data_IF_825800495808
#
_entry.id   IF_825800495808
#
_cell.length_a   1.000
_cell.length_b   1.000
_cell.length_c   1.000
_cell.angle_alpha   90.00
_cell.angle_beta   90.00
_cell.angle_gamma   90.00
#
_symmetry.space_group_name_H-M   'P 1'
#
loop_
_entity.id
_entity.type
_entity.pdbx_description
1 polymer ?
#
# COMPACT_ATOMS: atom_id res chain seq x y z
N UNK A 1 44.61 -3.62 47.14
CA UNK A 1 43.46 -3.30 47.28
C UNK A 1 43.02 -4.39 45.95
N UNK A 2 41.64 -5.35 45.44
CA UNK A 2 41.43 -6.03 45.01
C UNK A 2 39.73 -5.58 44.65
N UNK A 3 39.82 -4.74 43.80
CA UNK A 3 38.25 -4.74 42.91
C UNK A 3 38.90 -5.30 41.47
N UNK A 4 37.45 -6.03 41.56
CA UNK A 4 36.99 -6.19 39.44
C UNK A 4 37.13 -7.53 38.89
N UNK A 5 36.18 -7.95 39.39
CA UNK A 5 35.42 -9.43 38.84
C UNK A 5 34.67 -9.16 37.76
N UNK A 6 35.02 -10.30 36.15
CA UNK A 6 33.52 -10.87 35.93
C UNK A 6 32.95 -9.92 34.70
N UNK A 7 33.17 -9.71 33.17
CA UNK A 7 33.05 -11.27 32.82
C UNK A 7 32.82 -11.23 31.21
N UNK A 8 32.94 -12.17 30.67
CA UNK A 8 32.42 -12.61 29.22
C UNK A 8 31.16 -12.88 29.08
N UNK A 9 30.70 -12.33 27.74
CA UNK A 9 29.58 -13.07 26.98
C UNK A 9 29.47 -12.12 25.46
N UNK A 10 29.63 -13.06 24.53
CA UNK A 10 29.55 -12.83 23.50
C UNK A 10 27.65 -13.38 23.10
N UNK A 11 26.54 -12.37 22.93
CA UNK A 11 25.52 -13.01 22.40
C UNK A 11 24.75 -12.55 21.75
N UNK A 12 23.36 -13.20 20.51
CA UNK A 12 23.66 -13.73 19.47
C UNK A 12 22.76 -12.77 18.44
N UNK A 13 23.05 -13.12 17.44
CA UNK A 13 21.50 -12.93 16.13
C UNK A 13 20.43 -13.39 16.64
N UNK A 14 19.58 -12.29 16.91
CA UNK A 14 18.07 -12.87 17.50
C UNK A 14 17.18 -11.76 16.05
N UNK A 15 16.43 -12.53 15.59
CA UNK A 15 15.11 -12.92 15.44
C UNK A 15 14.09 -12.05 15.63
N UNK A 16 13.87 -11.95 14.25
CA UNK A 16 12.39 -10.98 13.88
C UNK A 16 11.36 -10.99 15.12
N UNK A 17 10.75 -10.55 16.12
CA UNK A 17 9.72 -10.39 16.49
C UNK A 17 8.64 -10.55 16.05
N UNK A 18 7.84 -11.28 15.91
CA UNK A 18 6.18 -12.19 15.17
C UNK A 18 5.86 -11.66 16.60
N UNK A 19 5.30 -10.58 16.79
CA UNK A 19 4.48 -9.40 17.93
C UNK A 19 2.98 -9.05 16.91
N UNK A 20 2.11 -9.64 16.80
CA UNK A 20 0.52 -9.65 16.85
C UNK A 20 0.34 -8.74 18.14
N UNK A 21 -0.19 -7.65 18.40
CA UNK A 21 -0.52 -7.27 19.38
C UNK A 21 -1.74 -6.21 18.58
N UNK A 22 -3.43 -6.79 19.23
CA UNK A 22 -4.61 -5.74 18.42
C UNK A 22 -4.60 -4.67 19.33
N UNK A 23 -4.45 -3.58 18.31
CA UNK A 23 -4.69 -2.19 18.97
C UNK A 23 -6.55 -1.83 18.91
N UNK A 24 -7.24 -2.04 20.19
CA UNK A 24 -8.11 -1.64 20.08
C UNK A 24 -7.72 -0.38 21.20
N UNK A 25 -8.47 1.33 20.94
CA UNK A 25 -8.01 2.39 21.63
C UNK A 25 -8.25 3.39 21.01
N UNK A 26 -9.65 4.19 21.61
CA UNK A 26 -10.32 5.00 21.08
C UNK A 26 -9.87 6.40 20.86
N UNK A 27 -9.52 7.41 19.76
CA UNK A 27 -9.45 8.93 19.91
C UNK A 27 -8.13 9.71 19.65
N UNK A 28 -7.71 9.50 18.65
CA UNK A 28 -6.67 10.16 18.27
C UNK A 28 -7.17 10.93 16.39
N UNK A 29 -7.31 11.75 15.86
CA UNK A 29 -7.81 11.90 14.48
C UNK A 29 -7.05 11.40 13.55
N UNK A 30 -7.35 10.50 12.97
CA UNK A 30 -7.86 9.20 11.91
C UNK A 30 -6.88 9.30 11.05
N UNK A 31 -5.73 9.46 11.16
CA UNK A 31 -4.89 8.36 9.99
C UNK A 31 -5.22 7.42 9.94
N UNK A 32 -6.20 6.73 9.46
CA UNK A 32 -6.01 4.86 9.07
C UNK A 32 -4.65 4.19 8.39
N UNK A 33 -4.38 3.93 9.92
CA UNK A 33 -2.73 3.02 9.02
C UNK A 33 -3.85 2.50 7.68
N UNK A 34 -2.08 1.96 6.98
CA UNK A 34 -2.13 2.05 5.59
C UNK A 34 -3.57 0.82 5.27
N UNK A 35 -4.00 1.36 5.10
CA UNK A 35 -5.89 0.28 4.13
C UNK A 35 -5.42 -1.10 3.51
N UNK A 36 -5.80 -1.99 4.14
CA UNK A 36 -4.87 -4.00 4.19
C UNK A 36 -5.75 -4.04 2.75
N UNK A 37 -6.56 -3.61 2.28
CA UNK A 37 -7.44 -3.60 0.94
C UNK A 37 -8.29 -2.46 0.40
N UNK A 38 -8.41 -2.45 -0.93
CA UNK A 38 -9.66 -1.35 -1.64
C UNK A 38 -10.07 -2.06 -2.36
N UNK A 39 -11.16 -1.18 -2.99
CA UNK A 39 -11.53 -1.64 -4.53
C UNK A 39 -11.98 -0.41 -5.37
N UNK A 40 -11.38 -1.06 -6.40
CA UNK A 40 -11.63 0.05 -7.68
C UNK A 40 -12.99 -0.45 -8.58
N UNK A 41 -14.11 0.47 -8.36
CA UNK A 41 -15.67 0.34 -9.02
C UNK A 41 -15.57 0.99 -10.38
N UNK A 42 -15.87 0.27 -11.29
CA UNK A 42 -16.02 0.57 -12.66
C UNK A 42 -17.29 1.61 -12.19
N UNK A 43 -17.13 2.94 -13.30
CA UNK A 43 -18.17 3.78 -12.93
C UNK A 43 -19.09 3.02 -14.54
N UNK A 44 -19.02 2.95 -15.15
CA UNK A 44 -19.77 2.54 -16.76
C UNK A 44 -20.75 1.14 -16.61
N UNK A 45 -20.52 0.47 -15.50
CA UNK A 45 -20.93 -0.58 -15.29
C UNK A 45 -20.99 -1.51 -14.00
N UNK A 46 -19.89 -1.08 -12.94
CA UNK A 46 -19.72 -1.38 -11.57
C UNK A 46 -19.08 -2.72 -11.20
N UNK A 47 -18.43 -2.64 -12.20
CA UNK A 47 -17.41 -4.15 -12.50
C UNK A 47 -16.21 -3.34 -11.30
N UNK A 48 -16.12 -4.34 -10.17
CA UNK A 48 -15.49 -4.11 -9.01
C UNK A 48 -13.46 -4.87 -9.11
N UNK A 49 -12.54 -4.34 -8.75
CA UNK A 49 -11.49 -4.65 -8.69
C UNK A 49 -11.30 -4.66 -7.38
N UNK A 50 -10.93 -6.07 -6.65
CA UNK A 50 -9.90 -5.97 -5.20
C UNK A 50 -8.64 -5.76 -5.53
N UNK A 51 -8.30 -4.99 -4.63
CA UNK A 51 -6.64 -4.85 -4.13
C UNK A 51 -6.32 -5.29 -3.20
N UNK A 52 -5.02 -5.85 -3.13
CA UNK A 52 -5.01 -6.26 -1.70
C UNK A 52 -3.83 -6.32 -1.45
N UNK A 53 -3.16 -5.26 0.22
CA UNK A 53 -1.40 -5.09 0.50
C UNK A 53 -0.73 -5.88 0.30
N UNK A 54 0.07 -6.19 -0.45
CA UNK A 54 1.20 -7.63 -0.80
C UNK A 54 2.41 -7.06 0.07
N UNK A 55 3.15 -5.88 -0.19
CA UNK A 55 4.56 -5.49 0.44
C UNK A 55 4.22 -4.37 0.78
N UNK A 56 5.54 -3.75 1.13
CA UNK A 56 6.10 -2.16 1.18
C UNK A 56 7.05 -1.94 0.29
N UNK A 57 7.02 -0.94 -0.45
CA UNK A 57 8.56 -0.55 -1.39
C UNK A 57 9.69 -0.23 -0.36
N UNK A 58 10.90 0.17 -1.02
CA UNK A 58 12.01 0.60 -0.43
C UNK A 58 12.04 1.78 0.46
N UNK A 59 10.92 2.34 0.36
CA UNK A 59 9.96 4.02 1.26
C UNK A 59 9.47 3.46 2.09
N UNK A 60 9.06 1.90 2.33
CA UNK A 60 8.40 1.43 2.98
C UNK A 60 6.41 2.51 2.73
N UNK A 61 6.43 2.60 1.62
CA UNK A 61 5.23 2.88 0.97
C UNK A 61 4.25 1.73 0.84
N UNK A 62 2.90 0.83 0.77
CA UNK A 62 2.26 -0.07 0.31
C UNK A 62 2.54 -0.23 -0.61
N UNK A 63 2.92 -1.75 -1.39
CA UNK A 63 2.14 -2.16 -2.80
C UNK A 63 1.05 -2.98 -2.68
N UNK A 64 0.15 -2.34 -3.67
CA UNK A 64 -0.64 -3.50 -3.53
C UNK A 64 -1.23 -4.20 -4.50
N UNK A 65 -1.90 -5.43 -5.09
CA UNK A 65 -1.98 -6.45 -5.82
C UNK A 65 -3.47 -6.59 -6.05
N UNK A 66 -3.84 -6.45 -7.46
CA UNK A 66 -5.09 -7.35 -7.86
C UNK A 66 -5.09 -8.84 -7.70
N UNK A 67 -6.96 -8.74 -6.98
CA UNK A 67 -6.86 -10.24 -6.76
C UNK A 67 -7.21 -11.46 -7.49
N UNK A 68 -7.38 -11.19 -8.90
CA UNK A 68 -7.61 -11.79 -10.13
C UNK A 68 -6.67 -11.59 -11.22
N UNK A 69 -5.27 -11.20 -10.29
CA UNK A 69 -3.84 -10.77 -11.70
C UNK A 69 -2.81 -9.96 -11.49
N UNK A 70 -1.84 -10.18 -12.08
CA UNK A 70 -0.70 -9.42 -11.74
C UNK A 70 -0.58 -7.71 -12.40
N UNK A 71 -1.62 -7.33 -11.39
CA UNK A 71 -1.66 -5.59 -11.74
C UNK A 71 -1.48 -5.21 -10.11
N UNK A 72 -0.87 -4.09 -10.41
CA UNK A 72 -0.44 -3.98 -9.02
C UNK A 72 -0.83 -1.69 -8.37
N UNK A 73 -0.71 -1.80 -8.04
CA UNK A 73 -1.54 -0.55 -7.08
C UNK A 73 -0.21 0.17 -6.56
N UNK A 74 0.81 1.20 -6.80
CA UNK A 74 1.89 1.01 -5.71
C UNK A 74 2.30 2.79 -6.36
N UNK A 75 2.98 3.72 -5.70
CA UNK A 75 4.27 5.11 -5.98
C UNK A 75 4.93 4.31 -6.53
N UNK A 76 5.63 5.52 -7.93
CA UNK A 76 6.11 5.54 -8.64
C UNK A 76 6.96 7.21 -8.52
N UNK A 77 8.26 6.93 -8.42
CA UNK A 77 8.78 8.52 -8.13
C UNK A 77 8.51 9.24 -9.58
N UNK A 78 8.04 10.39 -8.89
CA UNK A 78 7.64 11.73 -10.13
C UNK A 78 6.48 11.13 -10.69
N UNK A 79 5.67 10.08 -10.59
CA UNK A 79 3.85 10.03 -11.02
C UNK A 79 2.84 9.96 -9.84
N UNK A 80 3.59 9.67 -8.38
CA UNK A 80 2.84 9.05 -7.53
C UNK A 80 1.96 7.91 -7.57
N UNK A 81 0.74 7.69 -6.97
CA UNK A 81 -0.08 6.48 -6.98
C UNK A 81 -0.24 6.01 -8.48
N UNK A 82 -0.44 4.94 -8.92
CA UNK A 82 -0.28 4.63 -10.32
C UNK A 82 -0.63 3.04 -9.98
N UNK A 83 -1.20 2.75 -10.93
CA UNK A 83 -1.78 1.90 -11.59
C UNK A 83 -0.65 0.68 -12.85
N UNK A 84 -0.10 -0.50 -12.27
CA UNK A 84 0.73 -1.05 -13.39
C UNK A 84 0.64 -2.03 -13.39
N UNK A 85 0.63 -2.66 -14.77
CA UNK A 85 0.20 -4.27 -14.91
C UNK A 85 2.00 -4.98 -14.75
N UNK A 86 1.56 -6.85 -14.77
CA UNK A 86 3.05 -7.57 -14.97
C UNK A 86 3.79 -7.26 -15.48
N UNK A 87 3.75 -6.10 -16.86
CA UNK A 87 5.55 -5.91 -17.38
C UNK A 87 5.68 -4.36 -16.66
N UNK A 88 5.13 -3.54 -15.54
CA UNK A 88 5.19 -2.32 -15.40
C UNK A 88 5.12 -0.80 -15.80
N UNK A 89 4.14 -1.51 -16.99
CA UNK A 89 3.32 0.03 -18.01
C UNK A 89 2.29 0.21 -17.02
N UNK A 90 2.41 1.14 -16.82
CA UNK A 90 1.31 2.50 -16.30
C UNK A 90 0.17 2.57 -16.96
N UNK A 91 -0.88 1.91 -16.45
CA UNK A 91 -2.41 1.61 -17.01
C UNK A 91 -3.59 2.75 -16.28
N UNK A 92 -2.96 3.07 -15.01
CA UNK A 92 -3.98 4.29 -14.55
C UNK A 92 -3.12 5.11 -13.57
N UNK A 93 -4.03 5.83 -12.85
CA UNK A 93 -3.62 7.10 -12.40
C UNK A 93 -4.95 7.83 -11.50
N UNK A 94 -4.74 8.93 -10.68
CA UNK A 94 -5.97 9.19 -9.88
C UNK A 94 -6.25 10.51 -10.76
N UNK A 95 -7.18 10.71 -11.16
CA UNK A 95 -7.75 11.98 -11.71
C UNK A 95 -7.78 13.03 -11.06
N UNK A 96 -7.03 14.24 -11.42
CA UNK A 96 -5.94 15.22 -10.70
C UNK A 96 -4.91 15.23 -9.80
N UNK A 97 -3.92 13.63 -10.32
CA UNK A 97 -3.18 13.59 -9.39
C UNK A 97 -2.87 13.24 -7.82
N UNK A 98 -1.79 12.77 -7.54
CA UNK A 98 -1.01 12.30 -6.37
C UNK A 98 -1.25 12.96 -5.40
N UNK A 99 -1.70 13.49 -4.39
CA UNK A 99 -1.35 14.80 -3.40
C UNK A 99 0.07 14.00 -2.88
N UNK A 100 1.07 15.35 -2.60
CA UNK A 100 2.31 14.79 -2.39
C UNK A 100 2.33 14.69 -0.69
N UNK A 101 3.10 13.65 -0.29
CA UNK A 101 3.18 12.79 0.98
C UNK A 101 2.23 12.14 1.52
N UNK A 102 1.29 11.42 0.63
CA UNK A 102 0.26 10.47 0.68
C UNK A 102 0.96 9.16 1.03
N UNK A 103 0.35 8.32 2.13
CA UNK A 103 1.16 7.00 2.20
C UNK A 103 -0.16 6.09 1.88
N UNK A 104 -1.48 6.52 1.28
CA UNK A 104 -2.04 5.55 0.85
C UNK A 104 -2.60 6.01 -0.59
N UNK A 105 -3.05 4.76 -1.48
CA UNK A 105 -3.70 5.79 -2.73
C UNK A 105 -4.87 6.41 -2.51
N UNK A 106 -5.60 7.60 -2.89
CA UNK A 106 -5.68 8.72 -2.85
C UNK A 106 -7.93 7.55 -3.29
N UNK A 107 -8.16 8.19 -2.13
CA UNK A 107 -9.74 7.50 -2.56
C UNK A 107 -10.66 8.37 -2.94
N UNK A 108 -10.27 8.80 -4.62
CA UNK A 108 -10.91 9.76 -5.47
C UNK A 108 -11.29 9.28 -6.75
N UNK A 109 -11.46 9.39 -7.71
CA UNK A 109 -11.26 9.15 -9.13
C UNK A 109 -10.32 8.97 -9.59
N UNK A 110 -10.11 7.63 -10.33
CA UNK A 110 -9.18 6.98 -11.14
C UNK A 110 -9.50 7.18 -12.25
N UNK A 111 -8.65 7.30 -13.62
CA UNK A 111 -8.61 6.87 -14.73
C UNK A 111 -7.98 5.90 -15.04
N UNK A 112 -8.35 4.69 -16.28
CA UNK A 112 -7.24 3.96 -16.70
C UNK A 112 -7.34 3.32 -18.07
N UNK A 113 -6.48 3.41 -18.93
CA UNK A 113 -6.88 2.87 -20.19
C UNK A 113 -6.41 1.35 -20.24
N UNK A 114 -7.07 0.85 -20.87
CA UNK A 114 -7.28 -0.39 -21.18
C UNK A 114 -7.81 -0.87 -22.43
N UNK A 115 -6.62 -1.54 -23.33
CA UNK A 115 -7.15 -1.86 -25.03
C UNK A 115 -7.53 -0.55 -25.99
N UNK A 116 -6.98 0.22 -25.74
CA UNK A 116 -7.44 1.82 -25.89
C UNK A 116 -8.31 2.20 -26.01
N UNK A 117 -9.08 2.33 -24.54
CA UNK A 117 -10.62 2.53 -24.29
C UNK A 117 -10.23 2.83 -22.75
N UNK A 118 -10.43 4.22 -22.54
CA UNK A 118 -10.61 5.29 -21.53
C UNK A 118 -11.74 4.58 -20.10
N UNK A 119 -11.45 4.30 -19.14
CA UNK A 119 -12.53 3.82 -18.21
C UNK A 119 -12.03 4.66 -16.88
N UNK A 120 -13.23 5.23 -16.17
CA UNK A 120 -13.38 5.71 -14.69
C UNK A 120 -13.54 4.62 -14.07
N UNK A 121 -12.81 4.77 -12.67
CA UNK A 121 -13.13 4.29 -11.30
C UNK A 121 -13.47 5.24 -10.41
N UNK A 122 -13.87 4.54 -9.09
CA UNK A 122 -13.98 5.16 -7.71
C UNK A 122 -13.23 3.63 -6.90
N UNK A 123 -12.48 4.76 -6.32
CA UNK A 123 -11.59 3.73 -5.10
C UNK A 123 -12.34 4.08 -3.92
N UNK A 124 -12.71 3.18 -3.47
CA UNK A 124 -13.35 2.82 -2.36
C UNK A 124 -12.43 1.85 -1.09
N UNK A 125 -12.44 2.65 -0.19
CA UNK A 125 -11.81 1.47 1.23
C UNK A 125 -12.45 0.23 1.33
N UNK A 126 -11.35 -0.74 1.48
CA UNK A 126 -11.63 -2.42 1.91
C UNK A 126 -12.67 -1.98 3.22
N UNK A 127 -13.58 -2.43 3.40
CA UNK A 127 -14.47 -2.94 4.77
C UNK A 127 -13.58 -4.60 5.30
#
# INVERSE_FOLDING_TARGET
>A
MPSGTAGVNLAPSSAIPAGLAPVDGPGRAGYPGPVESFEFVRLSDGLVYRFHREAADTNGRPVYRRADGVVWCRWLDGAGWCVVDGEDRRNGWPVGGSPDGTTTPPATRWYSEKAGRGHLYELRPGQ
#
